data_IF_331075191794
#
_entry.id   IF_331075191794
#
_cell.length_a   1.000
_cell.length_b   1.000
_cell.length_c   1.000
_cell.angle_alpha   90.00
_cell.angle_beta   90.00
_cell.angle_gamma   90.00
#
_symmetry.space_group_name_H-M   'P 1'
#
loop_
_entity.id
_entity.type
_entity.pdbx_description
1 polymer ?
#
# COMPACT_ATOMS: atom_id res chain seq x y z
N UNK A 1 4.03 20.59 -33.52
CA UNK A 1 3.28 19.84 -32.78
C UNK A 1 4.11 20.61 -31.27
N UNK A 2 3.26 21.32 -31.18
CA UNK A 2 3.55 22.46 -29.63
C UNK A 2 3.43 21.29 -28.46
N UNK A 3 5.00 20.92 -28.32
CA UNK A 3 4.99 20.55 -26.39
C UNK A 3 4.20 21.42 -25.27
N UNK A 4 3.33 21.02 -25.46
CA UNK A 4 2.28 21.41 -24.14
C UNK A 4 3.41 21.52 -22.76
N UNK A 5 3.91 22.49 -22.54
CA UNK A 5 4.58 22.76 -21.20
C UNK A 5 3.55 22.20 -20.01
N UNK A 6 3.58 21.36 -19.82
CA UNK A 6 3.31 20.88 -18.50
C UNK A 6 3.38 21.68 -17.34
N UNK A 7 2.56 22.19 -17.03
CA UNK A 7 2.78 23.44 -16.39
C UNK A 7 2.75 22.90 -14.89
N UNK A 8 4.02 22.49 -14.13
CA UNK A 8 3.88 22.16 -12.69
C UNK A 8 3.12 23.03 -11.97
N UNK A 9 1.73 22.81 -11.06
CA UNK A 9 1.10 23.74 -10.50
C UNK A 9 1.95 24.09 -9.70
N UNK A 10 1.56 25.81 -9.59
CA UNK A 10 2.52 26.18 -8.35
C UNK A 10 1.46 26.00 -6.92
N UNK A 11 2.26 25.06 -6.37
CA UNK A 11 1.15 24.84 -5.06
C UNK A 11 2.00 24.51 -3.93
N UNK A 12 1.34 25.69 -2.68
CA UNK A 12 2.66 26.22 -1.78
C UNK A 12 3.37 25.16 -1.50
N UNK A 13 4.53 25.55 -0.79
CA UNK A 13 5.33 24.33 -0.35
C UNK A 13 4.79 23.72 1.19
N UNK A 14 4.11 24.16 1.84
CA UNK A 14 2.91 23.65 2.83
C UNK A 14 2.66 22.89 2.64
N UNK A 15 1.38 22.79 1.49
CA UNK A 15 0.61 22.10 0.82
C UNK A 15 1.29 20.76 0.23
N UNK A 16 2.35 21.01 -0.76
CA UNK A 16 2.89 20.04 -1.43
C UNK A 16 3.64 19.07 -0.13
N UNK A 17 4.20 19.47 0.82
CA UNK A 17 4.46 18.12 2.26
C UNK A 17 3.51 17.59 2.77
N UNK A 18 2.29 18.64 2.95
CA UNK A 18 1.56 17.95 3.43
C UNK A 18 0.76 16.35 2.50
N UNK A 19 0.74 17.10 1.02
CA UNK A 19 0.29 15.71 0.37
C UNK A 19 1.68 14.50 0.49
N UNK A 20 2.75 14.90 0.55
CA UNK A 20 3.79 13.90 0.80
C UNK A 20 3.91 13.14 1.75
N UNK A 21 3.77 13.57 3.17
CA UNK A 21 3.61 13.05 4.04
C UNK A 21 1.77 12.15 4.07
N UNK A 22 0.95 12.34 3.64
CA UNK A 22 -0.02 11.27 3.84
C UNK A 22 -0.06 10.37 2.88
N UNK A 23 0.58 10.77 1.39
CA UNK A 23 1.46 9.38 0.49
C UNK A 23 2.43 8.57 1.64
N UNK A 24 3.35 9.32 1.88
CA UNK A 24 4.28 8.27 2.41
C UNK A 24 3.37 7.44 3.82
N UNK A 25 3.11 7.96 4.98
CA UNK A 25 2.31 7.38 5.81
C UNK A 25 1.40 6.47 5.34
N UNK A 26 0.53 6.51 3.93
CA UNK A 26 -0.43 5.13 3.28
C UNK A 26 0.38 3.68 2.94
N UNK A 27 1.83 4.87 2.30
CA UNK A 27 2.75 3.30 1.68
C UNK A 27 3.61 3.05 3.05
N UNK A 28 3.55 3.42 3.99
CA UNK A 28 3.95 2.81 5.26
C UNK A 28 3.36 1.48 5.58
N UNK A 29 1.61 2.43 5.92
CA UNK A 29 0.71 1.62 6.43
C UNK A 29 0.67 -0.06 6.05
N UNK A 30 0.92 0.13 4.22
CA UNK A 30 0.47 -0.92 2.94
C UNK A 30 1.91 -2.03 3.42
N UNK A 31 3.11 -1.39 3.59
CA UNK A 31 4.37 -1.96 4.03
C UNK A 31 4.64 -2.59 5.13
N UNK A 32 4.09 -2.12 6.53
CA UNK A 32 3.65 -2.37 7.74
C UNK A 32 2.48 -3.58 7.79
N UNK A 33 1.77 -3.94 6.85
CA UNK A 33 0.51 -4.84 7.23
C UNK A 33 1.26 -6.22 5.96
N UNK A 34 2.09 -6.07 4.91
CA UNK A 34 2.67 -6.93 4.39
C UNK A 34 3.73 -7.09 5.12
N UNK A 35 4.75 -6.89 5.95
CA UNK A 35 5.66 -7.89 7.09
C UNK A 35 5.13 -8.15 7.83
N UNK A 36 4.12 -7.82 8.74
CA UNK A 36 3.78 -8.11 9.87
C UNK A 36 3.46 -9.10 9.12
N UNK A 37 1.91 -9.63 8.11
CA UNK A 37 1.33 -10.47 7.63
C UNK A 37 2.47 -11.83 7.38
N UNK A 38 3.74 -11.15 6.72
CA UNK A 38 4.69 -12.47 6.54
C UNK A 38 5.64 -12.82 7.48
N UNK A 39 5.69 -12.17 8.86
CA UNK A 39 6.16 -12.29 10.11
C UNK A 39 5.16 -13.78 10.67
N UNK A 40 3.91 -12.80 11.09
CA UNK A 40 2.81 -13.55 11.95
C UNK A 40 2.22 -14.56 11.07
N UNK A 41 2.22 -14.83 9.68
CA UNK A 41 1.13 -15.32 8.63
C UNK A 41 1.27 -16.97 8.99
N UNK A 42 2.43 -17.67 9.75
CA UNK A 42 2.18 -18.94 10.55
C UNK A 42 1.23 -19.29 11.63
N UNK A 43 1.25 -18.59 12.44
CA UNK A 43 0.64 -18.24 13.76
C UNK A 43 -0.92 -18.25 12.92
N UNK A 44 -1.30 -17.04 12.37
CA UNK A 44 -2.74 -17.00 11.97
C UNK A 44 -3.00 -18.00 11.20
N UNK A 45 -2.44 -18.77 10.54
CA UNK A 45 -2.78 -19.78 9.57
C UNK A 45 -3.46 -20.61 10.61
N UNK A 46 -2.49 -21.30 11.65
CA UNK A 46 -2.61 -22.32 13.00
C UNK A 46 -3.54 -21.81 13.36
N UNK A 47 -4.01 -21.03 14.22
CA UNK A 47 -5.25 -20.58 14.75
C UNK A 47 -6.12 -20.82 13.80
N UNK A 48 -6.41 -20.22 12.88
CA UNK A 48 -7.59 -20.42 12.04
C UNK A 48 -7.98 -22.04 11.32
N UNK A 49 -7.01 -22.50 11.89
CA UNK A 49 -6.81 -24.18 10.96
C UNK A 49 -6.81 -24.28 9.53
N UNK A 50 -6.41 -23.00 9.09
CA UNK A 50 -5.90 -22.95 7.69
C UNK A 50 -4.43 -23.48 7.21
N UNK A 51 -3.72 -24.40 7.60
CA UNK A 51 -2.04 -24.24 7.33
C UNK A 51 -1.82 -24.91 5.72
N UNK A 52 -3.01 -25.54 4.91
CA UNK A 52 -3.20 -26.02 3.72
C UNK A 52 -3.13 -25.17 2.72
N UNK A 53 -3.88 -23.55 3.20
CA UNK A 53 -4.24 -22.51 2.46
C UNK A 53 -3.11 -21.14 2.98
N UNK A 54 -2.01 -21.65 3.97
CA UNK A 54 -0.57 -20.94 4.04
C UNK A 54 -0.67 -19.77 2.83
N UNK A 55 -0.41 -21.02 1.76
CA UNK A 55 0.35 -19.91 0.47
C UNK A 55 -0.77 -18.69 0.14
N UNK A 56 -1.74 -18.83 0.17
CA UNK A 56 -2.76 -18.24 -0.30
C UNK A 56 -2.85 -16.85 0.19
N UNK A 57 -2.51 -17.09 1.69
CA UNK A 57 -2.80 -15.91 2.13
C UNK A 57 -1.57 -14.65 1.89
N UNK A 58 -0.89 -14.78 0.74
CA UNK A 58 0.18 -14.06 0.39
C UNK A 58 0.02 -13.47 -1.33
N UNK A 59 -0.65 -14.61 -1.82
CA UNK A 59 -0.83 -14.92 -3.46
C UNK A 59 -1.85 -14.16 -3.52
N UNK A 60 -2.91 -14.07 -3.12
CA UNK A 60 -3.77 -13.37 -3.54
C UNK A 60 -3.91 -12.22 -3.34
N UNK A 61 -3.61 -11.32 -2.44
CA UNK A 61 -2.77 -10.32 -2.02
C UNK A 61 -1.88 -9.82 -3.56
N UNK A 62 -0.89 -10.23 -3.45
CA UNK A 62 -0.14 -10.07 -4.48
C UNK A 62 -0.34 -9.87 -6.36
N UNK A 63 -1.75 -11.40 -6.33
CA UNK A 63 -2.56 -11.11 -7.21
C UNK A 63 -3.49 -9.95 -7.61
N UNK A 64 -3.94 -9.72 -6.65
CA UNK A 64 -4.84 -8.57 -6.57
C UNK A 64 -4.13 -7.51 -7.22
N UNK A 65 -3.49 -6.97 -5.97
CA UNK A 65 -2.17 -5.83 -6.30
C UNK A 65 -1.97 -5.57 -8.02
N UNK A 66 -1.14 -7.03 -8.30
CA UNK A 66 -0.08 -7.08 -9.65
C UNK A 66 -1.49 -6.65 -10.46
N UNK A 67 -2.85 -7.13 -10.45
CA UNK A 67 -3.74 -6.90 -11.50
C UNK A 67 -4.19 -5.12 -11.29
N UNK A 68 -4.14 -4.66 -10.26
CA UNK A 68 -5.03 -3.52 -10.14
C UNK A 68 -3.65 -2.28 -10.43
N UNK A 69 -2.70 -2.93 -10.39
CA UNK A 69 -1.44 -1.63 -11.07
C UNK A 69 -1.61 -0.98 -12.27
N UNK A 70 -1.55 -1.57 -13.52
CA UNK A 70 -2.22 -0.86 -14.65
C UNK A 70 -3.53 -0.75 -14.62
N UNK A 71 -4.36 -0.73 -14.24
CA UNK A 71 -5.78 -0.45 -14.30
C UNK A 71 -5.62 1.31 -13.25
N UNK A 72 -4.89 1.08 -12.14
CA UNK A 72 -5.02 1.99 -10.98
C UNK A 72 -4.53 3.68 -12.11
N UNK A 73 -3.58 3.22 -12.70
CA UNK A 73 -2.42 3.79 -13.49
C UNK A 73 -3.76 5.02 -14.10
N UNK A 74 -4.32 3.74 -14.90
CA UNK A 74 -5.24 4.51 -16.33
C UNK A 74 -6.63 5.30 -15.43
N UNK A 75 -7.23 4.77 -14.51
CA UNK A 75 -8.37 5.06 -13.76
C UNK A 75 -7.64 6.85 -12.84
N UNK A 76 -6.54 7.14 -12.70
CA UNK A 76 -6.03 7.93 -11.82
C UNK A 76 -5.89 9.10 -12.48
N UNK A 77 -5.81 9.01 -14.25
CA UNK A 77 -5.51 9.89 -15.23
C UNK A 77 -6.98 10.32 -15.24
N UNK A 78 -7.88 9.51 -15.24
CA UNK A 78 -9.22 9.71 -15.79
C UNK A 78 -10.32 10.49 -14.23
N UNK A 79 -9.92 9.54 -13.88
CA UNK A 79 -11.06 10.30 -12.19
C UNK A 79 -10.08 11.24 -10.99
N UNK A 80 -8.55 11.29 -11.48
CA UNK A 80 -8.52 11.93 -10.48
C UNK A 80 -7.33 11.67 -9.74
N UNK A 81 -6.10 12.08 -9.46
CA UNK A 81 -5.51 11.20 -8.43
C UNK A 81 -5.81 10.95 -7.25
N UNK A 82 -6.31 12.44 -6.47
CA UNK A 82 -6.68 12.69 -5.09
C UNK A 82 -8.04 11.49 -4.64
N UNK A 83 -8.95 11.50 -5.38
CA UNK A 83 -10.11 10.48 -5.46
C UNK A 83 -9.53 8.93 -5.69
N UNK A 84 -9.06 8.53 -6.75
CA UNK A 84 -8.57 6.90 -6.61
C UNK A 84 -7.79 6.78 -5.51
N UNK A 85 -6.86 7.80 -4.88
CA UNK A 85 -5.84 7.79 -3.77
C UNK A 85 -6.85 7.23 -2.57
N UNK A 86 -7.39 8.22 -2.55
CA UNK A 86 -8.64 7.98 -1.85
C UNK A 86 -9.96 6.58 -1.49
N UNK A 87 -10.26 6.31 -2.33
CA UNK A 87 -10.71 4.61 -2.60
C UNK A 87 -9.75 3.43 -1.87
N UNK A 88 -8.50 3.43 -2.96
CA UNK A 88 -7.43 2.76 -2.65
C UNK A 88 -7.44 2.87 -1.30
N UNK A 89 -7.36 3.96 -0.56
CA UNK A 89 -6.80 3.99 0.82
C UNK A 89 -8.20 3.07 2.02
N UNK A 90 -9.75 3.39 1.40
CA UNK A 90 -10.72 3.16 2.21
C UNK A 90 -10.58 1.34 1.84
N UNK A 91 -10.58 1.13 0.95
CA UNK A 91 -10.72 -0.13 0.58
C UNK A 91 -9.49 -1.08 1.17
N UNK A 92 -8.37 -0.35 1.30
CA UNK A 92 -7.35 -1.34 2.08
C UNK A 92 -7.34 -0.97 3.92
N UNK A 93 -7.81 -0.34 3.79
CA UNK A 93 -7.91 0.03 5.87
C UNK A 93 -9.11 -1.16 5.97
N UNK A 94 -10.05 -0.84 5.24
CA UNK A 94 -11.32 -1.41 5.31
C UNK A 94 -11.28 -3.05 5.31
N UNK A 95 -10.20 -3.49 4.23
CA UNK A 95 -9.89 -5.15 4.17
C UNK A 95 -8.99 -5.41 5.21
N UNK A 96 -8.29 -4.36 5.86
CA UNK A 96 -7.28 -4.60 7.09
C UNK A 96 -8.74 -4.85 8.16
N UNK A 97 -8.84 -3.84 7.89
CA UNK A 97 -9.97 -4.25 9.61
C UNK A 97 -10.97 -5.49 9.57
N UNK A 98 -11.43 -5.71 8.30
CA UNK A 98 -12.29 -6.72 8.17
C UNK A 98 -11.35 -8.45 8.43
N UNK A 99 -10.06 -8.31 7.61
CA UNK A 99 -9.16 -9.47 7.84
C UNK A 99 -8.88 -9.62 9.49
N UNK A 100 -8.72 -8.74 10.48
CA UNK A 100 -8.34 -8.64 11.95
C UNK A 100 -9.45 -9.25 12.31
N UNK A 101 -10.93 -9.21 12.00
CA UNK A 101 -12.14 -9.77 12.62
C UNK A 101 -12.82 -11.49 11.76
N UNK A 102 -11.36 -11.92 11.03
CA UNK A 102 -11.67 -13.33 10.18
C UNK A 102 -11.95 -14.20 11.33
N UNK A 103 -12.38 -15.11 11.00
CA UNK A 103 -13.07 -16.30 11.94
C UNK A 103 -12.37 -17.57 11.57
N UNK A 104 -12.03 -17.39 9.95
CA UNK A 104 -11.77 -18.71 9.24
C UNK A 104 -10.82 -18.54 7.98
N UNK A 105 -9.96 -19.13 7.64
CA UNK A 105 -8.50 -18.70 7.13
C UNK A 105 -9.45 -18.42 5.56
N UNK A 106 -10.09 -18.72 4.97
CA UNK A 106 -11.14 -18.32 3.67
C UNK A 106 -11.38 -16.95 3.83
N UNK A 107 -11.93 -16.24 5.08
CA UNK A 107 -12.42 -15.00 5.57
C UNK A 107 -10.94 -14.34 5.48
N UNK A 108 -9.68 -14.82 5.94
CA UNK A 108 -8.69 -13.96 5.62
C UNK A 108 -8.20 -13.78 4.16
N UNK A 109 -8.37 -15.17 3.36
CA UNK A 109 -7.54 -15.07 1.96
C UNK A 109 -8.91 -13.77 1.19
N UNK A 110 -10.18 -13.78 1.45
CA UNK A 110 -11.04 -13.30 0.84
C UNK A 110 -10.54 -11.21 1.00
N UNK A 111 -10.19 -11.40 2.30
CA UNK A 111 -9.63 -9.70 3.23
C UNK A 111 -8.67 -9.44 2.38
N UNK A 112 -7.67 -10.32 2.54
CA UNK A 112 -6.15 -10.13 1.54
C UNK A 112 -6.00 -10.28 0.18
N UNK A 113 -7.19 -10.86 -0.74
CA UNK A 113 -7.64 -10.21 -1.86
C UNK A 113 -8.42 -8.25 -1.90
N UNK A 114 -8.97 -8.20 -1.18
CA UNK A 114 -9.46 -6.89 -1.23
C UNK A 114 -8.31 -5.76 -0.90
N UNK A 115 -7.89 -6.49 0.42
CA UNK A 115 -6.45 -5.71 0.62
C UNK A 115 -5.64 -5.37 -0.43
N UNK A 116 -5.65 -6.25 -1.40
CA UNK A 116 -4.99 -6.15 -2.59
C UNK A 116 -5.01 -5.22 -3.86
N UNK A 117 -6.49 -5.27 -3.61
CA UNK A 117 -7.00 -4.12 -4.80
C UNK A 117 -7.04 -2.82 -4.26
N UNK A 118 -6.55 -2.57 -2.88
CA UNK A 118 -6.30 -1.34 -2.26
C UNK A 118 -4.60 -1.23 -2.45
N UNK A 119 -4.16 -1.94 -2.54
CA UNK A 119 -2.31 -1.93 -2.28
C UNK A 119 -2.22 -1.28 -3.87
N UNK A 120 -2.19 -2.30 -4.70
CA UNK A 120 -2.37 -1.72 -6.02
C UNK A 120 -2.97 -0.55 -6.65
N UNK A 121 -3.39 -0.22 -5.74
CA UNK A 121 -4.04 1.61 -6.19
C UNK A 121 -2.60 2.39 -5.62
N UNK A 122 -2.97 2.23 -4.32
CA UNK A 122 -1.91 3.38 -3.32
C UNK A 122 -0.59 3.55 -3.93
N UNK A 123 0.11 2.54 -4.41
CA UNK A 123 1.93 3.14 -5.15
C UNK A 123 1.60 3.45 -6.31
N UNK A 124 0.78 3.08 -7.21
CA UNK A 124 1.02 3.98 -8.95
C UNK A 124 0.56 5.12 -8.66
N UNK A 125 -0.85 5.36 -8.25
CA UNK A 125 -1.18 6.51 -8.05
C UNK A 125 -0.23 7.51 -7.11
N UNK A 126 0.27 7.57 -5.88
CA UNK A 126 1.36 7.92 -5.18
C UNK A 126 2.62 8.73 -6.12
N UNK A 127 2.62 7.87 -7.22
CA UNK A 127 4.41 7.97 -7.79
C UNK A 127 3.41 8.61 -8.96
N UNK A 128 2.53 8.61 -9.40
CA UNK A 128 1.78 9.41 -10.55
C UNK A 128 1.95 10.88 -9.92
N UNK A 129 1.08 11.21 -8.83
CA UNK A 129 1.20 12.32 -8.15
C UNK A 129 2.74 13.17 -7.94
N UNK A 130 3.57 12.28 -7.60
CA UNK A 130 4.70 12.96 -7.40
C UNK A 130 5.08 13.46 -8.69
N UNK A 131 4.69 12.38 -9.90
CA UNK A 131 5.04 13.03 -11.52
C UNK A 131 4.49 14.40 -11.56
N UNK A 132 3.19 14.37 -11.19
CA UNK A 132 2.92 15.74 -11.29
C UNK A 132 2.85 16.96 -10.66
N UNK A 133 3.31 16.59 -9.01
CA UNK A 133 3.77 18.01 -8.44
C UNK A 133 5.12 18.19 -8.42
N UNK A 134 6.40 17.49 -9.07
CA UNK A 134 7.33 17.54 -9.01
C UNK A 134 8.15 17.69 -10.54
N UNK A 135 9.11 18.72 -10.62
CA UNK A 135 10.19 18.44 -11.85
C UNK A 135 11.04 17.28 -12.04
N UNK A 136 10.99 16.72 -12.94
CA UNK A 136 11.91 15.38 -13.46
C UNK A 136 13.01 15.45 -12.80
N UNK A 137 14.04 16.69 -12.17
CA UNK A 137 15.40 16.89 -11.75
C UNK A 137 14.94 16.62 -10.19
N UNK A 138 13.77 16.66 -10.10
CA UNK A 138 13.21 16.36 -8.24
C UNK A 138 12.72 15.15 -7.94
N UNK A 139 12.14 14.29 -8.46
CA UNK A 139 11.63 13.19 -9.08
C UNK A 139 12.38 11.95 -7.80
N UNK A 140 13.66 11.98 -8.29
CA UNK A 140 14.94 10.88 -7.65
C UNK A 140 14.78 11.48 -6.36
N UNK A 141 14.97 12.74 -6.14
CA UNK A 141 14.99 13.01 -4.84
C UNK A 141 13.64 11.50 -3.59
N UNK A 142 12.18 12.64 -4.33
CA UNK A 142 11.55 11.90 -3.38
C UNK A 142 10.95 10.79 -3.76
N UNK A 143 11.55 9.75 -4.91
CA UNK A 143 11.20 8.36 -4.77
C UNK A 143 12.34 8.02 -3.86
N UNK A 144 13.65 8.13 -3.53
CA UNK A 144 14.55 8.27 -2.76
C UNK A 144 14.44 8.46 -1.38
N UNK A 145 13.08 9.51 -0.84
CA UNK A 145 12.62 9.32 0.00
C UNK A 145 11.43 8.45 0.36
N UNK A 146 10.80 7.54 -0.47
CA UNK A 146 10.08 6.92 -0.48
C UNK A 146 10.19 5.51 -0.69
N UNK A 147 11.94 5.57 -1.01
CA UNK A 147 12.22 3.81 -0.80
C UNK A 147 12.97 4.05 0.38
N UNK A 148 13.56 4.94 1.57
CA UNK A 148 14.12 4.90 2.74
C UNK A 148 12.58 5.18 3.26
N UNK A 149 11.54 5.38 3.52
CA UNK A 149 10.53 5.37 4.12
C UNK A 149 9.74 3.27 4.15
N UNK A 150 10.35 2.79 2.79
CA UNK A 150 9.85 1.71 2.69
C UNK A 150 10.78 0.85 3.13
N UNK A 151 11.83 0.93 2.95
CA UNK A 151 13.22 0.51 3.85
C UNK A 151 13.08 0.49 5.24
N UNK A 152 13.12 1.42 6.07
CA UNK A 152 12.44 1.06 7.18
C UNK A 152 11.35 0.81 7.50
N UNK A 153 10.20 0.39 6.98
CA UNK A 153 8.94 0.18 7.04
C UNK A 153 9.34 -1.73 6.70
N UNK A 154 10.02 -1.75 6.21
CA UNK A 154 10.60 -3.56 6.05
C UNK A 154 11.39 -4.39 7.07
N UNK A 155 12.22 -2.85 7.78
CA UNK A 155 13.46 -3.25 8.56
C UNK A 155 12.65 -3.18 10.05
N UNK A 156 11.29 -2.69 10.40
CA UNK A 156 10.91 -2.46 11.59
C UNK A 156 9.84 -3.28 11.85
N UNK A 157 8.92 -3.66 10.38
CA UNK A 157 7.97 -4.58 10.59
C UNK A 157 8.07 -5.93 11.37
N UNK A 158 8.89 -6.52 10.55
CA UNK A 158 9.31 -7.95 11.50
C UNK A 158 9.63 -7.89 12.97
N UNK A 159 10.22 -6.77 13.44
CA UNK A 159 10.50 -6.52 15.07
C UNK A 159 9.04 -6.89 15.36
N UNK A 160 8.36 -5.54 15.09
CA UNK A 160 7.09 -5.27 15.39
C UNK A 160 6.56 -7.07 15.63
N UNK A 161 6.09 -7.29 14.60
CA UNK A 161 5.37 -8.89 14.19
C UNK A 161 5.91 -9.33 15.21
N UNK A 162 7.03 -10.21 15.35
CA UNK A 162 7.82 -11.04 16.59
C UNK A 162 7.77 -10.83 17.83
N UNK A 163 7.61 -8.94 18.40
CA UNK A 163 7.30 -9.03 19.28
C UNK A 163 5.89 -9.09 19.70
N UNK A 164 4.89 -8.82 18.92
CA UNK A 164 3.60 -9.44 19.02
C UNK A 164 3.38 -10.36 19.49
N UNK A 165 3.91 -11.71 18.26
CA UNK A 165 3.99 -13.05 18.68
C UNK A 165 4.73 -13.48 20.24
N UNK A 166 5.65 -12.93 20.25
CA UNK A 166 6.33 -13.29 21.66
C UNK A 166 5.60 -12.49 22.94
N UNK A 167 4.75 -11.79 22.74
CA UNK A 167 3.49 -11.28 23.97
C UNK A 167 1.96 -12.17 24.08
N UNK A 168 2.11 -12.57 23.04
CA UNK A 168 0.91 -13.75 22.46
C UNK A 168 1.33 -14.84 22.97
N UNK A 169 1.98 -15.73 23.08
CA UNK A 169 2.63 -16.98 23.80
C UNK A 169 3.12 -16.81 25.12
#
# INVERSE_FOLDING_TARGET
>A
MAVEQVTYKNIDRGTSNMIMAGLAIAMLASCFDSTIVGTIGFEIAKDLGGMGLYAWMATAYLLCETVMIPVAGKLSDIYGRKILFLIGLAIFTGGSIIAGLSVSMEMFIVCRAIQGFGGGILIPVAMAAVADLFAPSDRGKVQGLFGAVFGIGSGIGPLIGGYIEGAAS
#
